data_IF_981113818068
#
_entry.id   IF_981113818068
#
_cell.length_a   1.000
_cell.length_b   1.000
_cell.length_c   1.000
_cell.angle_alpha   90.00
_cell.angle_beta   90.00
_cell.angle_gamma   90.00
#
_symmetry.space_group_name_H-M   'P 1'
#
loop_
_entity.id
_entity.type
_entity.pdbx_description
1 polymer ?
#
# COMPACT_ATOMS: atom_id res chain seq x y z
N UNK A 1 -36.13 68.46 -21.25
CA UNK A 1 -37.00 67.52 -21.87
C UNK A 1 -36.43 66.03 -22.75
N UNK A 2 -35.85 64.85 -21.52
CA UNK A 2 -36.97 64.00 -21.60
C UNK A 2 -36.30 62.92 -22.66
N UNK A 3 -36.73 62.03 -22.67
CA UNK A 3 -36.32 60.27 -20.94
C UNK A 3 -35.51 59.22 -21.22
N UNK A 4 -34.60 59.08 -20.36
CA UNK A 4 -34.09 58.13 -19.65
C UNK A 4 -34.96 56.91 -19.78
N UNK A 5 -34.16 55.77 -20.28
CA UNK A 5 -34.14 54.30 -19.98
C UNK A 5 -33.42 53.54 -20.45
N UNK A 6 -32.42 53.11 -19.65
CA UNK A 6 -32.66 52.26 -18.31
C UNK A 6 -32.94 50.26 -18.29
N UNK A 7 -32.01 50.42 -18.95
CA UNK A 7 -31.97 48.77 -18.92
C UNK A 7 -30.94 48.17 -17.83
N UNK A 8 -31.74 47.59 -17.21
CA UNK A 8 -31.52 46.67 -15.37
C UNK A 8 -30.52 46.14 -15.49
N UNK A 9 -29.48 46.38 -14.37
CA UNK A 9 -28.68 45.02 -13.86
C UNK A 9 -29.41 43.54 -14.19
N UNK A 10 -28.96 42.68 -14.70
CA UNK A 10 -29.40 41.75 -14.11
C UNK A 10 -27.94 40.63 -13.48
N UNK A 11 -27.94 41.08 -12.00
CA UNK A 11 -26.72 40.75 -11.29
C UNK A 11 -27.48 39.79 -10.32
N UNK A 12 -27.80 38.28 -11.06
CA UNK A 12 -28.96 37.15 -10.65
C UNK A 12 -27.89 36.84 -9.23
N UNK A 13 -27.73 36.88 -7.93
CA UNK A 13 -27.12 36.03 -6.78
C UNK A 13 -26.97 34.85 -6.90
N UNK A 14 -25.50 34.07 -7.50
CA UNK A 14 -25.09 33.12 -7.39
C UNK A 14 -24.47 32.90 -5.63
N UNK A 15 -25.96 33.03 -4.88
CA UNK A 15 -25.66 33.34 -3.29
C UNK A 15 -25.72 31.59 -3.03
N UNK A 16 -24.26 31.41 -2.71
CA UNK A 16 -24.15 30.76 -1.65
C UNK A 16 -24.82 29.14 -1.33
N UNK A 17 -24.96 28.33 -2.09
CA UNK A 17 -24.74 27.08 -1.67
C UNK A 17 -23.65 26.00 -1.68
N UNK A 18 -22.86 26.69 -1.35
CA UNK A 18 -21.36 25.94 -0.50
C UNK A 18 -21.76 25.29 0.53
N UNK A 19 -22.65 24.16 0.28
CA UNK A 19 -23.16 23.12 1.88
C UNK A 19 -21.70 22.84 1.57
N UNK A 20 -20.99 23.23 2.80
CA UNK A 20 -20.03 22.32 3.32
C UNK A 20 -20.59 21.51 3.94
N UNK A 21 -20.22 20.13 2.96
CA UNK A 21 -20.25 18.95 3.22
C UNK A 21 -18.91 18.70 4.10
N UNK A 22 -19.55 19.08 5.47
CA UNK A 22 -18.33 18.40 6.88
C UNK A 22 -18.81 17.03 5.74
N UNK A 23 -18.16 16.35 5.14
CA UNK A 23 -17.21 14.95 5.53
C UNK A 23 -16.76 14.66 6.65
N UNK A 24 -17.72 14.43 7.60
CA UNK A 24 -17.26 13.37 8.82
C UNK A 24 -16.64 12.50 8.08
N UNK A 25 -15.46 11.86 8.34
CA UNK A 25 -14.46 10.93 7.64
C UNK A 25 -15.80 9.75 8.56
N UNK A 26 -16.74 8.87 7.64
CA UNK A 26 -17.47 7.98 7.97
C UNK A 26 -15.79 6.86 7.45
N UNK A 27 -15.14 6.54 8.29
CA UNK A 27 -14.19 5.64 7.60
C UNK A 27 -14.83 4.29 6.92
N UNK A 28 -14.72 4.39 5.53
CA UNK A 28 -14.99 3.59 4.51
C UNK A 28 -15.32 2.05 5.67
N UNK A 29 -16.64 1.49 5.51
CA UNK A 29 -16.39 0.18 6.25
C UNK A 29 -16.16 -1.05 5.89
N UNK A 30 -15.67 -1.41 6.79
CA UNK A 30 -14.71 -2.63 5.79
C UNK A 30 -16.18 -3.45 4.63
N UNK A 31 -14.94 -3.47 3.32
CA UNK A 31 -16.40 -4.15 2.15
C UNK A 31 -16.16 -5.61 2.28
N UNK A 32 -17.11 -6.27 1.76
CA UNK A 32 -16.92 -7.81 1.77
C UNK A 32 -16.23 -8.07 -0.04
N UNK A 33 -14.89 -8.22 0.26
CA UNK A 33 -14.28 -8.27 -0.80
C UNK A 33 -14.83 -9.53 -1.89
N UNK A 34 -15.42 -11.16 -1.61
CA UNK A 34 -15.70 -11.90 -1.77
C UNK A 34 -16.53 -12.88 -1.00
N UNK A 35 -17.50 -13.38 -1.36
CA UNK A 35 -18.21 -14.18 -0.66
C UNK A 35 -18.79 -15.70 -1.43
N UNK A 36 -18.58 -16.71 -1.43
CA UNK A 36 -19.46 -18.03 -2.19
C UNK A 36 -21.24 -17.94 -1.46
N UNK A 37 -22.25 -18.15 -2.12
CA UNK A 37 -23.27 -18.79 -1.73
C UNK A 37 -23.59 -20.11 -0.79
N UNK A 38 -24.35 -20.30 0.05
CA UNK A 38 -23.76 -21.31 0.85
C UNK A 38 -24.38 -22.77 0.10
N UNK A 39 -23.10 -23.29 0.17
CA UNK A 39 -23.34 -24.71 -0.53
C UNK A 39 -23.84 -26.01 1.03
N UNK A 40 -24.19 -26.56 0.58
CA UNK A 40 -25.15 -27.95 1.38
C UNK A 40 -23.71 -29.27 1.65
N UNK A 41 -22.91 -29.36 1.12
CA UNK A 41 -21.67 -30.33 1.30
C UNK A 41 -20.83 -29.68 2.74
N UNK A 42 -20.45 -31.01 3.31
CA UNK A 42 -19.18 -30.63 4.36
C UNK A 42 -18.43 -31.69 3.70
N UNK A 43 -16.73 -31.64 3.06
CA UNK A 43 -15.96 -32.62 3.12
C UNK A 43 -14.43 -31.15 2.81
N UNK A 44 -13.82 -31.19 4.25
CA UNK A 44 -12.45 -31.41 4.69
C UNK A 44 -11.84 -31.41 5.91
N UNK A 45 -11.10 -31.82 6.68
CA UNK A 45 -10.22 -32.01 7.64
C UNK A 45 -9.37 -31.26 7.96
N UNK A 46 -9.25 -30.45 8.90
CA UNK A 46 -7.75 -29.96 9.30
C UNK A 46 -7.07 -30.64 10.45
N UNK A 47 -5.61 -30.92 10.09
CA UNK A 47 -5.24 -31.32 11.21
C UNK A 47 -3.74 -31.23 11.76
N UNK A 48 -2.83 -31.81 12.06
CA UNK A 48 -1.62 -31.50 12.92
C UNK A 48 -0.86 -32.02 11.53
N UNK A 49 -0.52 -32.90 10.91
CA UNK A 49 -0.48 -33.25 9.13
C UNK A 49 -0.92 -32.85 8.27
N UNK A 50 -1.57 -32.04 8.18
CA UNK A 50 -2.71 -31.22 7.51
C UNK A 50 -2.74 -30.10 7.15
N UNK A 51 -2.43 -29.62 6.56
CA UNK A 51 -2.76 -28.07 6.52
C UNK A 51 -3.61 -28.02 5.24
N UNK A 52 -4.86 -27.23 5.48
CA UNK A 52 -5.61 -27.23 4.59
C UNK A 52 -5.63 -25.67 4.46
N UNK A 53 -5.85 -25.23 2.41
CA UNK A 53 -5.63 -23.88 2.41
C UNK A 53 -6.79 -23.66 1.17
N UNK A 54 -6.75 -22.26 0.95
CA UNK A 54 -7.25 -21.88 -0.24
C UNK A 54 -6.96 -20.67 -0.92
N UNK A 55 -6.34 -20.46 -2.09
CA UNK A 55 -6.15 -19.19 -2.84
C UNK A 55 -7.36 -18.41 -2.89
N UNK A 56 -7.11 -17.38 -3.23
CA UNK A 56 -8.53 -16.22 -3.85
C UNK A 56 -7.74 -14.70 -4.26
N UNK A 57 -7.97 -14.17 -5.37
CA UNK A 57 -8.11 -12.78 -5.71
C UNK A 57 -8.68 -11.79 -5.02
N UNK A 58 -7.93 -10.74 -4.33
CA UNK A 58 -8.11 -9.91 -3.67
C UNK A 58 -9.49 -8.78 -5.47
N UNK A 59 -10.38 -8.33 -4.96
CA UNK A 59 -10.93 -7.66 -6.15
C UNK A 59 -11.37 -6.06 -5.75
N UNK A 60 -10.37 -5.86 -4.27
CA UNK A 60 -10.70 -4.63 -3.58
C UNK A 60 -9.28 -4.51 -3.34
N UNK A 61 -8.45 -3.25 -3.28
CA UNK A 61 -7.15 -2.78 -2.86
C UNK A 61 -7.44 -1.80 -1.08
N UNK A 62 -6.65 -2.46 -0.22
CA UNK A 62 -6.80 -2.01 1.16
C UNK A 62 -5.77 -2.81 2.11
N UNK A 63 -6.47 -2.88 3.20
CA UNK A 63 -6.06 -3.61 4.05
C UNK A 63 -7.20 -4.76 4.27
N UNK A 64 -6.97 -5.85 4.17
CA UNK A 64 -7.89 -7.43 4.32
C UNK A 64 -7.63 -7.30 6.29
N UNK A 65 -8.50 -6.81 6.90
CA UNK A 65 -8.85 -6.42 8.38
C UNK A 65 -9.21 -7.79 9.31
N UNK A 66 -10.01 -8.51 8.29
CA UNK A 66 -10.75 -9.72 8.83
C UNK A 66 -11.34 -10.73 7.44
N UNK A 67 -10.68 -12.23 8.19
CA UNK A 67 -11.71 -13.67 7.57
C UNK A 67 -12.95 -14.02 7.90
N UNK A 68 -13.85 -14.16 7.58
CA UNK A 68 -14.55 -15.33 7.93
C UNK A 68 -14.96 -16.78 7.55
N UNK A 69 -14.55 -17.93 7.87
CA UNK A 69 -14.40 -19.03 7.62
C UNK A 69 -15.73 -19.70 8.14
N UNK A 70 -16.28 -20.54 7.64
CA UNK A 70 -17.10 -21.72 7.86
C UNK A 70 -16.63 -23.34 8.49
N UNK A 71 -16.37 -23.11 9.70
CA UNK A 71 -15.32 -24.60 10.49
C UNK A 71 -16.34 -25.06 11.35
N UNK A 72 -16.15 -25.90 12.00
CA UNK A 72 -17.00 -26.94 13.37
C UNK A 72 -15.69 -28.29 13.46
N UNK A 73 -16.21 -28.24 14.66
CA UNK A 73 -15.25 -29.01 15.41
C UNK A 73 -16.39 -30.59 15.41
N UNK A 74 -15.73 -31.72 15.31
CA UNK A 74 -16.24 -33.15 15.05
C UNK A 74 -16.69 -33.18 16.26
N UNK A 75 -17.51 -33.50 16.55
CA UNK A 75 -17.99 -34.50 17.97
C UNK A 75 -17.34 -34.79 18.76
N UNK A 76 -16.57 -36.06 18.06
CA UNK A 76 -15.64 -36.84 18.58
C UNK A 76 -14.50 -36.82 19.17
N UNK A 77 -13.82 -35.41 18.34
CA UNK A 77 -12.87 -34.86 18.98
C UNK A 77 -12.36 -34.64 20.43
N UNK A 78 -11.33 -34.91 20.69
CA UNK A 78 -10.66 -34.25 22.70
C UNK A 78 -10.32 -33.25 22.04
N UNK A 79 -11.04 -31.83 21.99
CA UNK A 79 -10.55 -30.57 21.59
C UNK A 79 -9.93 -29.73 22.92
N UNK A 80 -8.61 -29.50 22.55
CA UNK A 80 -8.14 -28.14 23.03
C UNK A 80 -7.56 -27.87 22.00
N UNK A 81 -7.12 -28.22 20.99
CA UNK A 81 -6.41 -27.77 19.81
C UNK A 81 -6.59 -26.24 18.99
N UNK A 82 -5.67 -24.93 19.26
CA UNK A 82 -6.24 -23.82 18.82
C UNK A 82 -5.58 -24.03 16.97
N UNK A 83 -6.59 -23.51 16.61
CA UNK A 83 -6.70 -23.14 14.92
C UNK A 83 -5.54 -22.39 14.67
N UNK A 84 -4.21 -22.34 13.54
CA UNK A 84 -3.68 -21.43 13.30
C UNK A 84 -4.06 -21.06 12.10
N UNK A 85 -4.25 -19.66 11.88
CA UNK A 85 -4.95 -18.98 10.37
C UNK A 85 -3.40 -18.32 9.80
N UNK A 86 -3.05 -18.92 8.81
CA UNK A 86 -2.40 -18.11 7.85
C UNK A 86 -2.83 -17.03 6.58
N UNK A 87 -2.85 -15.49 6.56
CA UNK A 87 -2.50 -15.53 5.24
C UNK A 87 -0.86 -15.50 4.76
N UNK A 88 -0.93 -16.01 3.23
CA UNK A 88 0.45 -16.27 2.93
C UNK A 88 0.33 -15.94 1.12
N UNK A 89 1.78 -15.14 0.88
CA UNK A 89 2.16 -15.04 -0.73
C UNK A 89 1.49 -16.03 -1.51
N UNK A 90 1.47 -16.24 -2.78
CA UNK A 90 1.56 -16.99 -3.25
C UNK A 90 2.41 -17.48 -4.95
N UNK A 91 3.14 -18.42 -4.86
CA UNK A 91 3.95 -18.94 -6.43
C UNK A 91 3.61 -18.57 -7.72
N UNK A 92 4.10 -18.44 -8.74
CA UNK A 92 3.62 -18.54 -10.04
C UNK A 92 2.45 -19.39 -10.58
N UNK A 93 2.55 -20.56 -9.77
CA UNK A 93 1.52 -21.62 -10.05
C UNK A 93 0.23 -21.63 -9.40
N UNK A 94 0.38 -20.35 -8.50
CA UNK A 94 -1.06 -19.80 -7.62
C UNK A 94 -1.26 -20.99 -6.84
N UNK A 95 -0.34 -21.53 -6.33
CA UNK A 95 -0.27 -22.40 -4.93
C UNK A 95 0.42 -21.10 -3.55
N UNK A 96 -0.36 -21.59 -2.49
CA UNK A 96 0.71 -20.66 -1.24
C UNK A 96 2.26 -21.41 -1.19
N UNK A 97 2.88 -20.12 -0.34
CA UNK A 97 4.79 -20.46 -0.86
C UNK A 97 4.64 -21.38 0.63
N UNK A 98 5.21 -22.33 0.47
CA UNK A 98 5.68 -23.52 1.04
C UNK A 98 6.05 -23.24 2.56
N UNK A 99 6.95 -21.97 2.81
CA UNK A 99 7.83 -22.08 3.84
C UNK A 99 6.55 -21.26 4.72
N UNK A 100 6.67 -21.45 5.67
CA UNK A 100 5.89 -20.90 7.05
C UNK A 100 6.21 -19.38 7.38
N UNK A 101 7.45 -18.78 7.35
CA UNK A 101 7.71 -17.81 7.94
C UNK A 101 7.45 -16.76 6.77
N UNK A 102 7.20 -17.09 5.58
CA UNK A 102 6.31 -16.34 4.59
C UNK A 102 4.95 -15.82 4.82
N UNK A 103 4.04 -16.29 5.88
CA UNK A 103 3.22 -15.68 6.38
C UNK A 103 3.34 -13.96 6.38
N UNK A 104 2.19 -14.12 5.70
CA UNK A 104 1.82 -12.33 5.69
C UNK A 104 1.38 -11.73 6.92
N UNK A 105 0.34 -12.58 7.39
CA UNK A 105 -0.24 -12.61 9.29
C UNK A 105 -0.31 -13.61 9.33
N UNK A 106 -0.90 -13.98 10.78
CA UNK A 106 -0.72 -14.64 11.12
C UNK A 106 -1.09 -14.84 12.68
N UNK A 107 -2.37 -15.57 12.48
CA UNK A 107 -3.52 -16.17 13.97
C UNK A 107 -3.81 -17.35 15.03
N UNK A 108 -3.56 -17.31 16.01
CA UNK A 108 -3.88 -18.57 16.67
C UNK A 108 -5.59 -17.84 17.62
N UNK A 109 -5.89 -19.08 16.69
CA UNK A 109 -7.70 -18.90 17.09
C UNK A 109 -7.91 -19.82 18.36
N UNK A 110 -8.80 -19.66 19.54
CA UNK A 110 -8.61 -20.72 20.24
C UNK A 110 -10.08 -21.69 19.71
N UNK A 111 -9.67 -23.10 20.18
CA UNK A 111 -10.56 -24.05 20.12
C UNK A 111 -12.60 -23.56 20.47
N UNK A 112 -12.46 -22.98 21.77
CA UNK A 112 -13.71 -22.77 21.94
C UNK A 112 -14.32 -21.42 21.08
N UNK A 113 -13.59 -21.06 20.12
CA UNK A 113 -14.37 -19.66 19.34
C UNK A 113 -14.80 -20.61 17.83
N UNK A 114 -14.99 -21.66 17.59
CA UNK A 114 -15.42 -22.42 16.81
C UNK A 114 -16.64 -23.35 17.53
N UNK A 115 -17.51 -23.25 16.45
CA UNK A 115 -19.09 -24.14 16.86
C UNK A 115 -18.55 -26.12 16.84
N UNK A 116 -19.20 -26.93 17.78
CA UNK A 116 -19.40 -28.05 17.25
C UNK A 116 -20.28 -28.61 16.24
N UNK A 117 -20.08 -29.75 15.37
CA UNK A 117 -20.80 -29.98 14.31
C UNK A 117 -22.03 -30.67 14.82
N UNK A 118 -22.66 -29.94 16.20
CA UNK A 118 -24.02 -30.27 16.79
C UNK A 118 -24.74 -29.23 16.62
N UNK A 119 -24.06 -27.81 16.42
CA UNK A 119 -24.41 -26.63 16.33
C UNK A 119 -24.60 -26.21 14.53
N UNK A 120 -25.49 -25.35 14.86
CA UNK A 120 -25.77 -24.53 13.41
C UNK A 120 -24.99 -23.89 13.13
N UNK A 121 -24.66 -24.39 11.76
CA UNK A 121 -22.93 -23.78 11.35
C UNK A 121 -22.70 -22.30 10.75
N UNK A 122 -22.31 -21.53 11.71
CA UNK A 122 -22.16 -19.94 11.11
C UNK A 122 -21.04 -19.96 10.83
N UNK A 123 -20.40 -18.29 10.12
CA UNK A 123 -18.92 -18.29 10.00
C UNK A 123 -18.22 -17.73 11.20
N UNK A 124 -17.05 -18.29 11.93
CA UNK A 124 -16.64 -17.65 12.44
C UNK A 124 -15.63 -16.55 12.16
N UNK A 125 -15.94 -15.62 12.53
CA UNK A 125 -14.55 -14.36 12.81
C UNK A 125 -13.29 -14.14 13.09
N UNK A 126 -12.15 -14.23 12.14
CA UNK A 126 -11.29 -14.21 12.44
C UNK A 126 -10.54 -12.28 12.20
N UNK A 127 -10.42 -11.72 13.30
CA UNK A 127 -10.04 -10.15 12.97
C UNK A 127 -8.66 -10.15 13.74
N UNK A 128 -8.11 -8.27 13.49
CA UNK A 128 -7.00 -8.34 13.63
C UNK A 128 -5.79 -8.47 12.39
N UNK A 129 -6.37 -8.73 11.43
CA UNK A 129 -5.34 -9.04 10.30
C UNK A 129 -5.27 -7.32 9.84
N UNK A 130 -3.76 -7.77 9.06
CA UNK A 130 -3.41 -6.18 8.56
C UNK A 130 -2.22 -6.38 7.21
N UNK A 131 -3.10 -7.27 6.67
CA UNK A 131 -2.57 -8.08 5.37
C UNK A 131 -2.70 -6.75 3.96
N UNK A 132 -2.03 -5.83 3.58
CA UNK A 132 -2.27 -4.85 2.52
C UNK A 132 -2.52 -5.97 1.42
N UNK A 133 -3.51 -5.68 0.46
CA UNK A 133 -4.04 -5.98 -1.21
C UNK A 133 -4.11 -4.78 -1.89
N UNK A 134 -3.56 -5.11 -3.33
CA UNK A 134 -3.83 -4.46 -4.49
C UNK A 134 -5.04 -5.68 -5.05
N UNK A 135 -6.08 -4.73 -5.65
CA UNK A 135 -7.02 -5.46 -6.80
C UNK A 135 -6.04 -6.40 -8.04
N UNK A 136 -5.88 -7.58 -7.79
CA UNK A 136 -5.43 -8.44 -8.64
C UNK A 136 -4.59 -9.17 -7.58
N UNK A 137 -4.15 -9.08 -6.67
CA UNK A 137 -3.39 -9.83 -5.79
C UNK A 137 -4.18 -11.59 -5.54
N UNK A 138 -3.10 -12.16 -5.94
CA UNK A 138 -3.44 -13.61 -5.46
C UNK A 138 -2.56 -14.01 -4.19
N UNK A 139 -3.50 -14.42 -3.47
CA UNK A 139 -3.09 -14.85 -1.37
C UNK A 139 -3.34 -16.39 -1.45
N UNK A 140 -2.86 -16.79 -0.30
CA UNK A 140 -3.63 -18.33 0.54
C UNK A 140 -3.94 -17.88 1.35
N UNK A 141 -5.12 -17.91 1.85
CA UNK A 141 -5.51 -18.13 3.26
C UNK A 141 -5.05 -19.92 3.54
N UNK A 142 -4.65 -20.25 4.61
CA UNK A 142 -3.67 -21.59 5.10
C UNK A 142 -4.56 -21.35 6.49
N UNK A 143 -4.85 -22.47 6.86
CA UNK A 143 -5.46 -23.41 8.15
C UNK A 143 -4.60 -24.55 8.66
N UNK A 144 -3.99 -24.59 9.90
CA UNK A 144 -3.21 -25.52 10.46
C UNK A 144 -4.24 -25.41 12.13
N UNK A 145 -3.74 -27.12 12.10
CA UNK A 145 -3.80 -27.33 13.73
C UNK A 145 -2.49 -27.87 14.59
N UNK A 146 -1.58 -27.05 14.88
CA UNK A 146 -0.22 -27.46 14.85
C UNK A 146 0.53 -28.52 16.27
N UNK A 147 -0.78 -28.36 17.16
CA UNK A 147 -0.76 -28.73 18.60
C UNK A 147 -1.33 -29.82 18.39
N UNK A 148 -2.26 -30.87 17.49
CA UNK A 148 -3.21 -31.66 17.36
C UNK A 148 -2.21 -32.75 17.58
N UNK A 149 -2.73 -34.27 17.91
CA UNK A 149 -2.16 -35.55 17.89
C UNK A 149 -1.75 -35.96 16.20
N UNK A 150 -0.82 -36.34 15.82
CA UNK A 150 -0.75 -37.15 14.69
C UNK A 150 -1.82 -38.01 14.59
N UNK A 151 -2.21 -37.86 13.21
CA UNK A 151 -3.51 -38.72 12.44
C UNK A 151 -4.73 -38.31 13.17
N UNK A 152 -4.93 -36.86 13.99
CA UNK A 152 -6.31 -36.59 14.30
C UNK A 152 -6.42 -34.95 13.84
N UNK A 153 -7.45 -34.84 13.32
CA UNK A 153 -7.85 -33.66 12.43
C UNK A 153 -9.40 -33.40 13.28
N UNK A 154 -8.98 -31.99 14.12
CA UNK A 154 -9.50 -31.38 15.16
C UNK A 154 -10.76 -30.84 14.35
N UNK A 155 -10.72 -30.22 13.26
CA UNK A 155 -11.24 -29.07 12.47
C UNK A 155 -11.87 -29.79 11.14
N UNK A 156 -12.90 -29.40 11.01
CA UNK A 156 -13.86 -29.58 9.16
C UNK A 156 -14.24 -28.25 8.66
N UNK A 157 -13.16 -28.19 7.69
CA UNK A 157 -13.73 -26.72 7.15
C UNK A 157 -14.77 -27.00 5.72
N UNK A 158 -15.81 -26.22 5.76
CA UNK A 158 -16.65 -26.56 4.92
C UNK A 158 -16.32 -26.82 3.64
N UNK A 159 -16.80 -27.83 2.92
CA UNK A 159 -16.30 -27.49 1.39
C UNK A 159 -17.69 -27.51 0.86
N UNK A 160 -17.64 -26.48 -0.86
CA UNK A 160 -18.64 -26.83 -1.46
C UNK A 160 -19.00 -27.80 -2.31
N UNK A 161 -19.63 -27.97 -3.01
CA UNK A 161 -19.87 -29.25 -4.04
C UNK A 161 -18.63 -29.02 -5.06
N UNK A 162 -17.92 -30.32 -5.14
CA UNK A 162 -16.91 -30.50 -6.39
C UNK A 162 -17.23 -29.91 -7.62
N UNK A 163 -17.06 -28.41 -8.10
CA UNK A 163 -17.18 -28.29 -9.62
C UNK A 163 -17.38 -26.54 -9.42
N UNK A 164 -17.62 -26.01 -8.23
CA UNK A 164 -18.18 -24.57 -7.38
C UNK A 164 -16.99 -24.23 -6.89
N UNK A 165 -15.70 -23.91 -6.87
CA UNK A 165 -14.61 -22.93 -6.65
C UNK A 165 -15.27 -21.73 -6.59
N UNK A 166 -14.39 -21.08 -6.14
CA UNK A 166 -14.04 -19.01 -5.71
C UNK A 166 -13.92 -19.28 -7.63
N UNK A 167 -14.30 -18.36 -8.01
CA UNK A 167 -13.74 -17.74 -9.27
C UNK A 167 -12.45 -17.45 -9.12
N UNK A 168 -11.14 -17.91 -9.56
CA UNK A 168 -10.30 -17.92 -8.94
C UNK A 168 -9.30 -18.40 -8.24
N UNK A 169 -10.42 -19.02 -7.52
CA UNK A 169 -9.43 -19.50 -6.07
C UNK A 169 -8.98 -21.13 -6.32
N UNK A 170 -8.28 -21.44 -5.63
CA UNK A 170 -7.51 -23.39 -5.92
C UNK A 170 -7.54 -23.42 -4.41
N UNK A 171 -8.02 -24.89 -4.21
CA UNK A 171 -8.16 -25.08 -2.75
C UNK A 171 -6.98 -26.12 -3.06
N UNK A 172 -5.94 -26.20 -1.78
CA UNK A 172 -4.91 -26.84 -1.74
C UNK A 172 -4.56 -27.83 -0.37
N UNK A 173 -3.80 -28.65 -0.50
CA UNK A 173 -3.46 -29.10 0.90
C UNK A 173 -2.31 -29.78 0.78
N UNK A 174 -1.66 -30.08 2.01
CA UNK A 174 -0.08 -30.50 2.22
C UNK A 174 -0.18 -30.96 3.67
N UNK A 175 1.41 -31.84 3.68
CA UNK A 175 1.59 -32.60 4.86
C UNK A 175 1.54 -33.97 5.01
N UNK A 176 1.64 -34.61 5.41
CA UNK A 176 1.45 -36.01 5.90
C UNK A 176 0.64 -37.18 5.91
N UNK A 177 -0.36 -36.45 6.72
CA UNK A 177 -1.64 -37.42 7.05
C UNK A 177 -2.49 -38.06 5.45
N UNK A 178 -2.23 -36.94 4.38
CA UNK A 178 -2.68 -37.53 3.43
C UNK A 178 -1.67 -38.45 2.52
N UNK A 179 -1.95 -39.22 2.20
CA UNK A 179 -0.18 -39.43 1.18
C UNK A 179 -0.69 -38.99 -0.44
N UNK A 180 -1.58 -38.60 -0.17
CA UNK A 180 -1.64 -37.62 -1.72
C UNK A 180 -1.35 -36.09 -1.40
N UNK A 181 -0.97 -35.73 -0.20
CA UNK A 181 -0.66 -34.14 -0.08
C UNK A 181 0.82 -34.11 0.74
N UNK A 182 1.48 -35.28 0.90
CA UNK A 182 2.84 -35.59 1.80
C UNK A 182 3.84 -34.67 0.77
N UNK A 183 3.74 -34.46 -0.38
CA UNK A 183 5.00 -33.44 -0.93
C UNK A 183 4.66 -32.19 -1.50
N UNK A 184 4.59 -31.02 -0.52
CA UNK A 184 4.07 -30.03 -1.17
C UNK A 184 2.85 -29.66 -1.00
N UNK A 185 2.48 -28.90 -1.65
CA UNK A 185 0.92 -27.74 -2.15
C UNK A 185 0.45 -29.14 -3.47
N UNK A 186 -0.72 -29.77 -3.14
CA UNK A 186 -1.53 -30.31 -3.87
C UNK A 186 -3.20 -29.72 -3.93
N UNK A 187 -3.68 -29.82 -5.49
CA UNK A 187 -4.80 -28.86 -5.74
C UNK A 187 -5.67 -30.02 -5.09
N UNK A 188 -6.73 -29.52 -4.60
CA UNK A 188 -7.76 -30.50 -3.87
C UNK A 188 -9.29 -29.97 -4.29
N UNK A 189 -10.45 -30.83 -4.82
CA UNK A 189 -11.22 -30.31 -4.92
C UNK A 189 -13.07 -29.67 -4.40
N UNK A 190 -13.29 -28.63 -4.52
CA UNK A 190 -14.90 -27.96 -3.70
C UNK A 190 -13.77 -26.93 -2.96
N UNK A 191 -14.69 -25.78 -2.63
CA UNK A 191 -14.60 -24.80 -2.44
C UNK A 191 -14.58 -24.46 -0.53
N UNK A 192 -13.41 -24.48 0.03
CA UNK A 192 -13.41 -23.44 1.31
C UNK A 192 -14.41 -22.56 1.52
N UNK A 193 -15.20 -22.64 2.18
CA UNK A 193 -16.29 -21.70 2.62
C UNK A 193 -15.64 -20.30 3.59
N UNK A 194 -15.04 -19.07 3.03
CA UNK A 194 -15.10 -18.29 3.48
C UNK A 194 -15.22 -17.05 2.79
N UNK A 195 -15.02 -15.75 3.65
CA UNK A 195 -15.06 -14.10 3.23
C UNK A 195 -14.17 -13.76 3.86
N UNK A 196 -13.18 -12.49 2.61
CA UNK A 196 -12.55 -11.66 2.97
C UNK A 196 -12.96 -10.46 3.63
N UNK A 197 -12.97 -9.60 4.32
CA UNK A 197 -13.28 -8.26 4.51
C UNK A 197 -12.12 -7.10 4.40
N UNK A 198 -11.96 -6.46 3.57
CA UNK A 198 -10.63 -5.10 2.78
C UNK A 198 -11.65 -3.92 3.71
N UNK A 199 -10.91 -3.25 3.93
CA UNK A 199 -10.92 -1.57 4.64
C UNK A 199 -9.82 -0.99 3.66
N UNK A 200 -10.84 -0.27 2.50
CA UNK A 200 -10.12 0.35 1.86
C UNK A 200 -9.42 1.83 1.91
N UNK A 201 -10.02 2.08 3.26
CA UNK A 201 -9.38 3.86 3.99
C UNK A 201 -8.24 2.80 4.53
N UNK A 202 -8.10 2.05 5.10
CA UNK A 202 -6.68 1.60 5.33
C UNK A 202 -5.80 1.28 4.45
N UNK A 203 -4.79 1.97 4.22
CA UNK A 203 -3.59 1.43 3.45
C UNK A 203 -2.21 0.75 4.63
N UNK A 204 -1.75 0.10 4.24
CA UNK A 204 -0.48 -0.31 5.10
C UNK A 204 -0.03 0.47 4.08
N UNK A 205 1.33 1.64 5.16
CA UNK A 205 2.31 2.03 5.48
C UNK A 205 3.27 1.19 4.72
N UNK A 206 3.67 1.02 2.98
CA UNK A 206 4.59 -0.11 2.75
C UNK A 206 6.26 0.11 3.59
N UNK A 207 6.47 -0.55 4.51
CA UNK A 207 7.57 -0.38 4.87
C UNK A 207 8.61 -0.68 4.41
N UNK A 208 9.55 0.22 3.39
CA UNK A 208 10.67 -0.22 2.68
C UNK A 208 11.75 -0.97 3.92
N UNK A 209 12.35 -2.01 3.26
CA UNK A 209 13.05 -2.81 3.94
C UNK A 209 14.82 -2.05 4.72
N UNK A 210 15.09 -2.42 5.45
CA UNK A 210 16.05 -2.63 6.43
C UNK A 210 17.73 -1.78 6.13
N UNK A 211 18.17 -0.33 6.18
CA UNK A 211 19.22 0.13 6.01
C UNK A 211 20.81 -1.00 5.32
N UNK A 212 21.19 -0.80 4.25
CA UNK A 212 22.95 -1.40 4.39
C UNK A 212 23.58 -0.20 4.87
N UNK A 213 24.84 0.13 4.87
CA UNK A 213 26.05 1.25 5.13
C UNK A 213 25.69 2.75 4.19
N UNK A 214 25.46 3.55 4.79
CA UNK A 214 25.32 4.87 4.03
C UNK A 214 25.88 5.80 3.17
N UNK A 215 25.32 6.38 2.32
CA UNK A 215 26.37 7.46 1.77
C UNK A 215 26.46 9.03 1.82
N UNK A 216 27.57 9.30 1.99
CA UNK A 216 27.82 10.19 3.25
C UNK A 216 27.69 12.01 2.37
N UNK A 217 26.81 12.69 2.58
CA UNK A 217 26.77 13.98 2.41
C UNK A 217 27.70 15.07 2.27
N UNK A 218 28.37 15.74 1.80
CA UNK A 218 28.93 16.93 2.23
C UNK A 218 28.98 18.27 1.87
N UNK A 219 27.92 19.09 2.41
CA UNK A 219 28.40 20.76 2.12
C UNK A 219 27.51 21.70 1.28
N UNK A 220 27.39 22.67 0.99
CA UNK A 220 26.57 23.75 0.25
C UNK A 220 27.31 23.15 -1.20
N UNK A 221 28.49 22.78 -1.60
CA UNK A 221 29.15 22.60 -2.68
C UNK A 221 28.34 21.24 -3.55
N UNK A 222 27.60 20.77 -2.47
CA UNK A 222 27.12 19.20 -3.02
C UNK A 222 25.90 19.02 -2.58
N UNK A 223 25.58 18.45 -3.54
CA UNK A 223 23.65 18.12 -3.50
C UNK A 223 23.71 16.64 -3.93
N UNK A 224 22.68 16.19 -3.41
CA UNK A 224 22.58 14.69 -3.22
C UNK A 224 20.95 14.62 -3.89
N UNK A 225 20.56 13.52 -5.06
CA UNK A 225 19.48 13.25 -5.05
C UNK A 225 18.95 12.00 -5.36
N UNK A 226 17.71 11.32 -4.88
CA UNK A 226 17.37 10.45 -5.38
C UNK A 226 16.18 10.50 -6.16
N UNK A 227 16.06 9.74 -7.49
CA UNK A 227 14.71 9.46 -8.05
C UNK A 227 13.65 8.63 -7.76
N UNK A 228 12.44 8.94 -8.15
CA UNK A 228 11.51 7.65 -7.61
C UNK A 228 10.44 8.02 -8.86
N UNK A 229 9.72 6.86 -8.79
CA UNK A 229 8.47 6.66 -9.88
C UNK A 229 7.36 6.70 -9.26
N UNK A 230 6.76 7.30 -9.53
CA UNK A 230 5.14 7.27 -8.67
C UNK A 230 4.03 6.42 -9.60
N UNK A 231 4.20 5.40 -8.58
CA UNK A 231 3.37 3.91 -8.79
C UNK A 231 1.55 4.19 -8.86
N UNK A 232 1.28 4.96 -8.32
CA UNK A 232 -0.56 5.51 -8.52
C UNK A 232 -0.56 6.88 -8.41
N UNK A 233 -1.64 7.30 -9.14
CA UNK A 233 -1.91 8.85 -9.30
C UNK A 233 -2.64 9.44 -7.99
N UNK A 234 -2.35 10.30 -7.25
CA UNK A 234 -2.84 11.30 -6.47
C UNK A 234 -2.20 12.26 -6.04
N UNK A 235 -2.41 12.21 -4.32
CA UNK A 235 -1.13 13.68 -3.93
C UNK A 235 0.07 13.25 -3.09
N UNK A 236 1.16 13.10 -3.24
CA UNK A 236 2.37 13.25 -2.51
C UNK A 236 2.29 13.85 -1.59
N UNK A 237 2.15 12.88 -0.22
CA UNK A 237 1.86 13.58 1.08
C UNK A 237 3.14 13.63 2.14
N UNK A 238 4.50 12.90 1.80
CA UNK A 238 5.33 12.92 2.75
C UNK A 238 6.18 12.09 2.23
N UNK A 239 7.48 12.15 2.84
CA UNK A 239 8.84 11.55 2.33
C UNK A 239 9.71 10.77 3.45
N UNK A 240 9.73 10.04 3.60
CA UNK A 240 10.45 9.82 4.73
C UNK A 240 11.83 9.34 4.64
N UNK A 241 13.01 10.05 4.82
CA UNK A 241 14.44 9.62 4.82
C UNK A 241 15.14 9.41 5.60
N UNK A 242 15.79 8.34 5.56
CA UNK A 242 16.94 8.05 6.62
C UNK A 242 18.18 8.55 6.65
N UNK A 243 18.19 9.80 6.93
CA UNK A 243 19.41 10.61 7.62
C UNK A 243 20.09 10.86 8.97
N UNK A 244 21.64 11.03 9.06
CA UNK A 244 22.16 11.62 10.39
C UNK A 244 22.88 12.93 10.07
N UNK A 245 23.41 13.53 11.37
CA UNK A 245 24.44 14.04 11.14
C UNK A 245 25.76 13.73 12.17
N UNK A 246 26.64 13.97 11.56
CA UNK A 246 28.01 13.77 12.76
C UNK A 246 27.52 14.20 14.33
N UNK A 247 28.33 13.69 14.97
CA UNK A 247 28.17 14.28 16.41
C UNK A 247 29.14 14.93 16.79
N UNK A 248 30.10 15.53 15.94
CA UNK A 248 31.16 16.29 15.47
C UNK A 248 30.91 17.74 15.89
N UNK A 249 29.96 18.23 14.71
CA UNK A 249 29.21 19.45 14.30
C UNK A 249 27.86 19.63 15.73
N UNK A 250 28.75 20.83 16.33
CA UNK A 250 27.80 21.71 16.80
C UNK A 250 26.87 22.71 15.69
N UNK A 251 27.71 22.59 14.70
CA UNK A 251 27.24 23.65 13.55
C UNK A 251 26.09 24.03 13.36
N UNK A 252 25.30 25.08 12.89
CA UNK A 252 23.87 25.13 12.96
C UNK A 252 23.82 25.20 11.38
N UNK A 253 24.07 24.22 10.57
CA UNK A 253 23.97 24.65 9.21
C UNK A 253 22.67 23.65 8.63
N UNK A 254 21.60 24.42 8.43
CA UNK A 254 19.95 24.35 7.95
C UNK A 254 20.27 22.67 6.83
N UNK A 255 19.43 21.65 6.90
CA UNK A 255 19.27 20.99 6.08
C UNK A 255 18.03 21.12 4.86
N UNK A 256 18.33 21.60 3.86
CA UNK A 256 17.31 22.07 2.90
C UNK A 256 16.50 20.81 1.97
N UNK A 257 15.68 20.04 2.56
CA UNK A 257 14.68 18.81 1.14
C UNK A 257 13.80 19.71 0.30
N UNK A 258 14.44 19.53 -1.15
CA UNK A 258 13.38 20.22 -2.36
C UNK A 258 12.75 18.47 -2.71
N UNK A 259 11.40 19.04 -3.28
CA UNK A 259 10.81 17.76 -4.34
C UNK A 259 10.97 18.27 -5.59
N UNK A 260 11.67 18.04 -6.46
CA UNK A 260 11.84 18.39 -7.70
C UNK A 260 11.28 17.50 -8.85
N UNK A 261 10.87 18.03 -10.02
CA UNK A 261 10.88 17.11 -11.22
C UNK A 261 12.27 16.73 -11.72
N UNK A 262 11.85 15.83 -12.44
CA UNK A 262 13.24 15.41 -13.11
C UNK A 262 13.47 15.61 -14.88
N UNK A 263 14.90 15.84 -15.02
CA UNK A 263 14.60 15.94 -16.87
C UNK A 263 14.22 15.27 -17.45
N UNK A 264 14.37 14.89 -18.95
CA UNK A 264 14.01 13.79 -19.87
C UNK A 264 15.25 12.42 -19.86
N UNK A 265 15.99 13.03 -19.16
CA UNK A 265 17.16 12.28 -18.81
C UNK A 265 17.68 11.13 -17.51
N UNK A 266 16.21 11.36 -17.06
CA UNK A 266 16.15 10.96 -15.33
C UNK A 266 16.60 11.72 -14.12
N UNK A 267 17.59 12.24 -14.32
CA UNK A 267 18.64 13.47 -13.44
C UNK A 267 17.57 14.23 -12.90
N UNK A 268 17.69 15.27 -11.70
CA UNK A 268 16.45 16.39 -11.63
C UNK A 268 16.88 17.40 -11.86
N UNK A 269 15.83 18.53 -12.25
CA UNK A 269 15.89 19.51 -13.00
C UNK A 269 16.85 20.06 -11.92
N UNK A 270 17.79 21.02 -12.44
CA UNK A 270 19.26 22.07 -12.22
C UNK A 270 19.06 23.27 -11.48
N UNK A 271 17.52 23.82 -11.45
CA UNK A 271 17.48 24.51 -10.94
C UNK A 271 16.36 24.67 -10.04
N UNK A 272 16.70 25.15 -8.99
CA UNK A 272 16.33 25.35 -7.65
C UNK A 272 14.91 25.79 -7.44
N UNK A 273 14.53 26.83 -8.08
CA UNK A 273 13.53 27.85 -8.27
C UNK A 273 12.34 26.28 -8.85
N UNK A 274 12.48 25.21 -9.62
CA UNK A 274 11.53 24.36 -10.00
C UNK A 274 11.46 23.73 -8.90
N UNK A 275 11.50 23.51 -7.70
CA UNK A 275 11.18 22.60 -6.41
C UNK A 275 9.39 22.72 -6.51
N UNK A 276 9.09 21.58 -6.53
CA UNK A 276 7.61 21.66 -5.72
C UNK A 276 6.83 21.88 -4.60
N UNK A 277 7.85 21.44 -3.50
CA UNK A 277 8.02 21.95 -2.44
C UNK A 277 9.43 21.76 -1.99
N UNK A 278 9.68 22.42 -0.36
CA UNK A 278 10.76 22.45 0.19
C UNK A 278 10.84 22.56 1.47
N UNK A 279 11.43 21.83 2.15
CA UNK A 279 11.52 21.61 3.99
C UNK A 279 12.47 22.15 4.25
N UNK A 280 12.66 22.61 5.04
CA UNK A 280 14.07 23.05 6.05
C UNK A 280 14.34 22.48 7.28
N UNK A 281 14.81 21.61 7.25
CA UNK A 281 15.48 21.66 8.79
C UNK A 281 16.38 22.47 10.05
N UNK A 282 16.00 22.69 11.15
CA UNK A 282 17.69 22.61 11.36
C UNK A 282 18.20 21.74 12.41
N UNK A 283 19.27 21.96 12.15
CA UNK A 283 20.70 20.82 12.50
C UNK A 283 19.66 19.26 13.43
N UNK A 284 19.20 20.24 14.73
CA UNK A 284 19.13 19.15 15.93
C UNK A 284 17.74 18.92 15.47
N UNK A 285 16.81 19.00 14.66
CA UNK A 285 15.59 17.87 13.64
C UNK A 285 16.34 16.60 13.63
N UNK A 286 17.64 16.99 12.72
CA UNK A 286 18.25 15.61 11.94
C UNK A 286 18.90 15.05 12.92
N UNK A 287 18.52 12.98 12.98
CA UNK A 287 19.55 12.67 14.20
C UNK A 287 20.51 12.69 14.13
N UNK A 288 21.34 12.54 14.87
CA UNK A 288 22.62 12.49 15.38
C UNK A 288 23.04 10.50 14.78
N UNK A 289 24.67 10.57 14.41
CA UNK A 289 25.37 9.11 13.98
C UNK A 289 24.88 8.05 15.34
N UNK A 290 24.86 8.84 16.46
CA UNK A 290 24.59 7.81 17.47
C UNK A 290 22.95 7.49 18.22
N UNK A 291 22.26 8.31 17.67
CA UNK A 291 21.07 7.98 17.97
C UNK A 291 20.44 6.70 16.88
N UNK A 292 19.27 5.71 17.51
CA UNK A 292 18.75 5.04 16.79
C UNK A 292 18.05 5.52 15.43
N UNK A 293 18.09 4.70 14.64
CA UNK A 293 17.97 5.04 13.30
C UNK A 293 16.27 5.38 12.77
N UNK A 294 16.43 7.05 12.84
CA UNK A 294 14.88 7.44 12.97
C UNK A 294 14.33 7.90 11.51
N UNK A 295 13.36 7.59 10.98
CA UNK A 295 13.51 8.29 9.66
C UNK A 295 13.09 9.69 9.99
N UNK A 296 13.80 10.78 9.12
CA UNK A 296 13.26 12.61 8.97
C UNK A 296 12.61 12.14 7.90
N UNK A 297 11.22 12.68 8.59
CA UNK A 297 10.22 13.01 8.21
C UNK A 297 9.92 14.39 7.38
N UNK A 298 9.87 14.38 6.07
CA UNK A 298 9.22 15.78 5.01
C UNK A 298 7.52 15.11 4.81
N UNK A 299 7.01 16.61 5.45
CA UNK A 299 5.73 16.69 5.60
C UNK A 299 4.91 17.61 4.87
N UNK A 300 3.85 17.50 4.82
CA UNK A 300 2.57 18.71 4.18
C UNK A 300 3.40 19.00 3.18
N UNK A 301 3.80 17.68 2.27
CA UNK A 301 4.28 18.05 0.74
C UNK A 301 3.01 18.53 -0.16
N UNK A 302 1.60 17.95 -0.53
CA UNK A 302 0.45 18.24 -0.75
C UNK A 302 0.82 18.05 -2.76
N UNK A 303 1.55 17.37 -2.84
CA UNK A 303 2.27 17.35 -4.22
C UNK A 303 1.18 16.26 -5.47
N UNK A 304 0.19 17.19 -6.14
CA UNK A 304 -0.21 16.41 -7.46
C UNK A 304 0.45 15.50 -8.08
N UNK A 305 0.68 13.84 -7.95
CA UNK A 305 1.08 12.74 -8.89
C UNK A 305 0.50 11.90 -9.73
N UNK A 306 0.81 11.78 -10.62
CA UNK A 306 0.01 10.68 -12.18
C UNK A 306 1.13 9.30 -11.58
N UNK A 307 0.60 8.21 -12.29
CA UNK A 307 1.59 7.35 -11.78
C UNK A 307 2.04 7.18 -12.96
N UNK A 308 3.51 6.93 -13.23
CA UNK A 308 4.49 7.22 -14.29
C UNK A 308 5.19 8.72 -14.14
N UNK A 309 4.58 9.19 -13.12
CA UNK A 309 5.51 10.62 -12.78
C UNK A 309 6.93 10.29 -12.07
N UNK A 310 8.00 10.65 -12.46
CA UNK A 310 8.98 10.71 -12.05
C UNK A 310 9.53 12.07 -11.44
N UNK A 311 9.44 11.93 -10.25
CA UNK A 311 10.15 12.79 -8.99
C UNK A 311 11.66 12.65 -8.35
N UNK A 312 12.13 13.64 -7.88
CA UNK A 312 13.59 14.10 -7.41
C UNK A 312 13.43 14.59 -5.71
N UNK A 313 14.08 13.92 -4.87
CA UNK A 313 14.20 14.25 -3.62
C UNK A 313 15.27 14.77 -3.76
N UNK A 314 16.07 15.93 -3.44
CA UNK A 314 16.98 16.90 -3.53
C UNK A 314 17.64 17.26 -2.15
N UNK A 315 18.81 16.40 -1.12
CA UNK A 315 19.18 17.63 0.04
C UNK A 315 20.71 18.15 -0.43
N UNK A 316 20.42 19.69 0.25
CA UNK A 316 20.91 20.74 -0.03
C UNK A 316 21.44 20.88 1.09
N UNK A 317 22.91 21.99 1.74
CA UNK A 317 22.63 22.89 2.89
C UNK A 317 23.29 23.89 2.41
N UNK A 318 22.28 25.17 2.21
CA UNK A 318 22.77 26.73 1.38
C UNK A 318 24.02 26.93 1.87
N UNK A 319 23.70 26.95 3.60
CA UNK A 319 24.43 27.87 4.20
C UNK A 319 26.12 26.91 5.13
N UNK A 320 25.82 25.86 4.68
CA UNK A 320 27.79 25.12 4.41
C UNK A 320 28.62 25.53 4.36
N UNK A 321 29.96 25.62 4.67
CA UNK A 321 30.85 26.00 3.40
C UNK A 321 31.79 24.49 2.48
N UNK A 322 31.88 24.96 1.79
CA UNK A 322 32.49 24.11 0.00
C UNK A 322 33.01 22.65 0.52
N UNK A 323 33.60 22.32 2.13
CA UNK A 323 34.69 21.73 2.64
C UNK A 323 33.74 20.84 3.69
N UNK A 324 32.69 20.80 4.06
CA UNK A 324 31.60 20.61 5.43
C UNK A 324 31.11 20.04 4.63
N UNK A 325 30.47 18.92 5.95
CA UNK A 325 29.46 17.31 5.63
C UNK A 325 29.02 17.53 6.49
N UNK A 326 28.16 18.44 6.51
CA UNK A 326 27.02 18.51 7.98
C UNK A 326 26.07 17.36 8.34
N UNK A 327 25.43 16.05 7.42
CA UNK A 327 24.58 15.17 6.89
C UNK A 327 25.14 13.89 5.88
N UNK A 328 24.21 13.12 6.17
CA UNK A 328 24.84 11.36 5.78
C UNK A 328 23.48 10.91 5.46
N UNK A 329 23.14 10.71 3.94
CA UNK A 329 21.96 9.79 3.60
C UNK A 329 22.13 8.37 3.61
N UNK A 330 20.94 7.58 4.65
CA UNK A 330 21.61 5.96 4.58
C UNK A 330 21.49 5.66 2.90
N UNK A 331 22.60 4.77 2.03
CA UNK A 331 22.32 4.07 1.21
C UNK A 331 22.01 2.41 1.91
N UNK A 332 21.47 2.34 0.93
CA UNK A 332 20.78 0.75 0.98
C UNK A 332 21.77 -0.41 0.54
N UNK A 333 21.89 -1.78 0.55
CA UNK A 333 22.99 -2.25 -0.09
C UNK A 333 23.01 -2.55 -1.49
N UNK A 334 23.97 -2.08 -2.33
CA UNK A 334 24.03 -1.74 -3.20
C UNK A 334 23.61 -3.02 -4.55
N UNK A 335 22.66 -2.65 -5.12
CA UNK A 335 21.67 -3.79 -5.90
C UNK A 335 20.34 -3.83 -5.75
N UNK A 336 19.98 -2.94 -4.45
CA UNK A 336 18.16 -2.34 -4.07
C UNK A 336 17.87 -1.27 -4.52
N UNK A 337 17.88 -0.98 -5.63
CA UNK A 337 17.58 0.47 -6.33
C UNK A 337 16.21 0.69 -6.03
N UNK A 338 15.57 1.87 -5.24
CA UNK A 338 13.68 2.18 -5.07
C UNK A 338 13.65 1.80 -6.68
N UNK A 339 12.78 1.01 -6.93
CA UNK A 339 12.21 0.42 -8.18
C UNK A 339 12.14 1.75 -8.97
N UNK A 340 12.44 1.97 -10.29
CA UNK A 340 12.31 2.65 -11.06
C UNK A 340 13.25 4.39 -10.52
N UNK A 341 14.18 4.57 -9.61
CA UNK A 341 14.92 5.62 -9.17
C UNK A 341 16.40 5.37 -9.51
N UNK A 342 17.27 6.15 -9.26
CA UNK A 342 18.28 6.27 -9.28
C UNK A 342 19.35 7.78 -8.52
N UNK A 343 20.37 7.38 -7.68
CA UNK A 343 20.88 8.35 -6.92
C UNK A 343 21.95 9.14 -8.01
N UNK A 344 21.81 10.60 -7.94
CA UNK A 344 22.62 11.18 -8.25
C UNK A 344 23.02 12.47 -7.59
N UNK A 345 24.42 12.76 -7.76
CA UNK A 345 24.99 14.12 -6.90
C UNK A 345 25.29 15.23 -7.90
N UNK A 346 25.56 16.60 -7.64
CA UNK A 346 26.11 17.51 -7.89
C UNK A 346 27.22 18.32 -7.45
N UNK A 347 27.97 18.67 -7.66
CA UNK A 347 28.85 19.61 -6.97
C UNK A 347 30.35 19.42 -6.84
N UNK A 348 31.16 20.01 -6.84
CA UNK A 348 32.92 20.33 -7.42
C UNK A 348 34.09 19.56 -6.32
N UNK A 349 32.88 18.80 -4.77
CA UNK A 349 33.98 18.59 -4.02
C UNK A 349 34.28 16.97 -3.81
N UNK A 350 33.39 16.34 -4.80
CA UNK A 350 34.11 14.88 -4.73
C UNK A 350 34.33 14.24 -6.29
N UNK A 351 35.37 13.54 -6.02
CA UNK A 351 35.85 13.37 -7.74
C UNK A 351 34.86 12.51 -8.53
N UNK A 352 33.57 12.12 -8.00
CA UNK A 352 32.68 11.35 -8.77
C UNK A 352 31.69 12.19 -9.11
N UNK A 353 31.64 13.37 -8.54
CA UNK A 353 30.15 14.53 -8.80
C UNK A 353 30.82 16.03 -9.73
N UNK A 354 30.11 15.93 -10.41
CA UNK A 354 30.17 16.50 -12.26
C UNK A 354 29.95 18.07 -11.35
N UNK A 355 29.95 19.08 -11.99
CA UNK A 355 29.21 20.41 -12.21
C UNK A 355 27.54 20.56 -12.25
N UNK A 356 27.57 19.46 -12.69
CA UNK A 356 26.20 19.11 -13.09
C UNK A 356 25.78 17.17 -12.71
N UNK A 357 24.42 17.21 -12.45
CA UNK A 357 23.78 15.68 -11.93
C UNK A 357 24.86 14.47 -12.56
N UNK A 358 25.28 13.82 -11.86
CA UNK A 358 26.09 12.55 -12.33
C UNK A 358 25.84 11.61 -11.06
N UNK A 359 25.21 10.28 -12.33
CA UNK A 359 24.34 9.54 -11.40
C UNK A 359 25.39 8.26 -10.43
N UNK A 360 24.95 8.18 -9.32
CA UNK A 360 25.51 7.40 -8.38
C UNK A 360 25.27 6.00 -8.29
N UNK A 361 26.52 4.86 -8.13
CA UNK A 361 25.64 3.59 -7.68
C UNK A 361 25.12 3.22 -6.70
N UNK A 362 23.77 3.01 -6.40
CA UNK A 362 23.10 2.50 -5.21
C UNK A 362 21.89 3.34 -4.92
N UNK A 363 21.18 2.92 -4.01
CA UNK A 363 19.89 3.69 -3.66
C UNK A 363 20.01 4.45 -2.18
N UNK A 364 19.73 5.89 -2.14
CA UNK A 364 19.60 6.62 -0.88
C UNK A 364 17.87 6.20 -0.51
N UNK A 365 17.85 5.52 0.53
CA UNK A 365 16.89 4.75 1.72
C UNK A 365 15.48 6.21 1.69
N UNK A 366 14.65 5.67 1.05
CA UNK A 366 13.95 7.04 1.47
C UNK A 366 12.11 5.77 1.21
N UNK A 367 11.45 6.51 1.91
CA UNK A 367 9.88 6.08 1.49
C UNK A 367 9.13 6.97 1.09
N UNK A 368 8.22 7.15 -0.04
CA UNK A 368 7.84 8.21 -0.15
C UNK A 368 5.95 7.86 -0.29
N UNK A 369 4.64 8.41 0.21
CA UNK A 369 3.77 8.21 0.53
C UNK A 369 2.76 9.30 -0.47
N UNK A 370 2.10 7.90 -1.51
CA UNK A 370 0.99 8.78 -2.14
C UNK A 370 -0.73 8.41 -1.31
N UNK A 371 -1.27 9.82 -1.27
CA UNK A 371 -2.65 9.70 -0.85
C UNK A 371 -3.41 9.77 -2.18
N UNK A 372 -3.56 8.18 -2.96
CA UNK A 372 -4.37 7.92 -3.76
C UNK A 372 -5.95 8.50 -3.26
N UNK A 373 -6.65 9.54 -3.98
CA UNK A 373 -7.94 9.33 -3.82
C UNK A 373 -8.65 7.97 -3.76
N UNK A 374 -9.73 8.05 -2.81
CA UNK A 374 -10.45 6.46 -2.97
C UNK A 374 -11.52 6.91 -4.03
N UNK A 375 -11.03 5.58 -4.74
CA UNK A 375 -12.40 5.66 -5.65
C UNK A 375 -13.48 5.88 -5.74
N UNK A 376 -13.71 6.71 -5.62
CA UNK A 376 -15.14 7.80 -5.03
C UNK A 376 -15.89 7.15 -6.34
N UNK A 377 -17.09 6.68 -6.10
CA UNK A 377 -18.13 7.11 -7.42
C UNK A 377 -18.85 7.96 -8.38
N UNK A 378 -17.80 8.88 -8.17
CA UNK A 378 -17.79 10.42 -8.81
C UNK A 378 -17.32 10.42 -10.18
N UNK A 379 -16.39 9.35 -10.55
CA UNK A 379 -16.02 9.27 -11.61
C UNK A 379 -17.30 9.38 -12.84
N UNK A 380 -18.00 8.81 -12.21
CA UNK A 380 -19.73 8.83 -13.48
C UNK A 380 -20.10 10.43 -13.36
N UNK A 381 -19.95 10.51 -11.98
CA UNK A 381 -20.84 11.98 -12.03
C UNK A 381 -20.06 13.57 -12.89
N UNK A 382 -18.74 13.33 -13.04
CA UNK A 382 -17.81 14.28 -13.63
C UNK A 382 -17.96 13.67 -15.30
N UNK A 383 -17.91 12.86 -15.47
CA UNK A 383 -18.38 12.25 -16.69
C UNK A 383 -19.94 12.95 -17.37
N UNK A 384 -20.96 12.72 -16.89
CA UNK A 384 -22.26 13.20 -17.07
C UNK A 384 -22.42 14.18 -16.65
N UNK A 385 -21.68 15.11 -16.08
CA UNK A 385 -22.01 16.77 -15.78
C UNK A 385 -20.86 17.29 -17.52
N UNK A 386 -20.17 16.50 -17.98
CA UNK A 386 -19.19 17.03 -18.78
C UNK A 386 -20.14 16.77 -20.38
N UNK A 387 -20.63 15.76 -20.01
CA UNK A 387 -21.78 15.34 -21.20
C UNK A 387 -22.88 16.29 -21.27
N UNK A 388 -23.59 16.15 -19.79
CA UNK A 388 -24.76 17.35 -19.99
C UNK A 388 -24.54 19.05 -20.46
N UNK A 389 -23.02 18.99 -20.18
CA UNK A 389 -22.88 20.49 -20.79
C UNK A 389 -21.91 20.35 -21.84
N UNK A 390 -21.95 19.61 -22.52
CA UNK A 390 -21.87 19.22 -24.28
C UNK A 390 -23.02 19.46 -24.57
N UNK A 391 -24.49 18.46 -24.21
CA UNK A 391 -25.73 19.18 -24.71
C UNK A 391 -26.31 19.69 -24.50
N UNK A 392 -26.16 20.78 -23.33
CA UNK A 392 -26.55 21.92 -23.67
C UNK A 392 -26.10 22.86 -24.39
N UNK A 393 -24.07 23.06 -24.81
CA UNK A 393 -23.80 23.53 -25.67
C UNK A 393 -24.50 23.47 -27.24
N UNK A 394 -24.89 22.13 -27.54
CA UNK A 394 -25.08 21.91 -28.56
C UNK A 394 -26.87 22.52 -28.77
N UNK A 395 -27.81 22.39 -27.91
CA UNK A 395 -28.81 23.22 -27.68
C UNK A 395 -29.18 24.55 -28.04
N UNK A 396 -27.62 25.15 -27.55
CA UNK A 396 -27.76 26.50 -27.35
C UNK A 396 -27.49 26.93 -28.34
N UNK A 397 -26.89 26.55 -29.42
CA UNK A 397 -25.93 27.14 -30.77
C UNK A 397 -27.13 26.49 -31.71
N UNK A 398 -27.99 25.31 -32.10
CA UNK A 398 -29.49 25.22 -32.54
C UNK A 398 -30.02 26.09 -32.65
N UNK A 399 -30.22 27.13 -31.86
CA UNK A 399 -31.66 27.80 -30.56
C UNK A 399 -31.39 29.13 -31.77
N UNK A 400 -29.75 29.24 -31.90
CA UNK A 400 -29.48 30.92 -32.56
C UNK A 400 -29.48 30.85 -34.15
N UNK A 401 -29.67 29.57 -34.83
CA UNK A 401 -29.85 29.57 -36.30
C UNK A 401 -31.31 29.83 -37.06
N UNK A 402 -32.35 29.92 -35.92
CA UNK A 402 -33.82 29.91 -36.20
C UNK A 402 -34.43 30.97 -36.03
N UNK A 403 -33.81 31.92 -36.18
CA UNK A 403 -34.68 33.84 -36.11
C UNK A 403 -33.28 34.46 -37.02
#
# INVERSE_FOLDING_TARGET
MEQRIGRRRRVAAIAGCVLACAAAGAGAEPVVDQALGDPDNGNRIVGHERDVAQTFTAGVGGVITRVDVKISIPTTAPVPYDLVVDLRPTTELGMPVEDDDAALDRRVVPASAFPTFLDPLDFTAIEGLAVPVEPGDLLGLVLRAPSSPEGVAPYDWRAGAAGDPYESGTPACRGAAIVSCATGWRTIGGDQQFRTWVDPALRVEASVGEPGNGLRIVGDARELAQTFTIEHTGTLRWIDLQLRRPTTFEDPYELVVDVRPTSAGGAPLEDDGAALATRTFASGQVPTFLAPRTATRVDDLAIPVAAGDVLAVVLRSPSAPENVAPYDWFAGPAGDAYAGGAAYCRGAAIEQCASGWSELAGDMQMRAVVEVPEPGGAAPACAALAALGAVARRYARVSKKST
#
